data_IF_425876568377
#
_entry.id   IF_425876568377
#
_cell.length_a   1.000
_cell.length_b   1.000
_cell.length_c   1.000
_cell.angle_alpha   90.00
_cell.angle_beta   90.00
_cell.angle_gamma   90.00
#
_symmetry.space_group_name_H-M   'P 1'
#
loop_
_entity.id
_entity.type
_entity.pdbx_description
1 polymer ?
#
# COMPACT_ATOMS: atom_id res chain seq x y z
N UNK A 1 17.27 -11.42 -4.79
CA UNK A 1 16.61 -12.79 -5.12
C UNK A 1 15.66 -12.53 -6.10
N UNK A 2 14.42 -11.64 -6.16
CA UNK A 2 13.89 -11.48 -7.26
C UNK A 2 14.48 -11.29 -8.45
N UNK A 3 14.84 -10.39 -8.47
CA UNK A 3 16.38 -9.74 -9.96
C UNK A 3 16.61 -10.75 -10.22
N UNK A 4 17.38 -11.86 -9.73
CA UNK A 4 18.60 -13.07 -9.77
C UNK A 4 17.62 -14.08 -10.51
N UNK A 5 16.47 -14.39 -9.72
CA UNK A 5 15.72 -15.75 -10.29
C UNK A 5 15.19 -14.75 -11.86
N UNK A 6 14.81 -13.59 -11.95
CA UNK A 6 14.09 -12.95 -13.60
C UNK A 6 15.22 -13.29 -14.34
N UNK A 7 16.87 -13.61 -14.42
CA UNK A 7 17.66 -13.79 -15.56
C UNK A 7 17.49 -15.55 -15.27
N UNK A 8 17.22 -16.02 -15.09
CA UNK A 8 17.29 -18.02 -15.10
C UNK A 8 15.74 -18.65 -15.23
N UNK A 9 14.69 -17.97 -14.37
CA UNK A 9 13.35 -18.43 -14.69
C UNK A 9 12.14 -16.98 -14.05
N UNK A 10 12.04 -16.78 -15.37
CA UNK A 10 10.69 -15.62 -15.78
C UNK A 10 9.82 -15.86 -14.32
N UNK A 11 9.40 -17.24 -14.24
CA UNK A 11 8.19 -17.91 -13.59
C UNK A 11 8.48 -17.87 -12.08
N UNK A 12 9.41 -17.59 -11.39
CA UNK A 12 9.88 -17.64 -10.40
C UNK A 12 10.14 -17.05 -10.10
N UNK A 13 10.56 -15.67 -10.84
CA UNK A 13 10.90 -14.09 -10.30
C UNK A 13 9.44 -13.74 -10.50
N UNK A 14 8.48 -14.16 -11.24
CA UNK A 14 6.77 -13.74 -10.77
C UNK A 14 6.60 -14.11 -9.93
N UNK A 15 6.19 -15.34 -9.43
CA UNK A 15 5.71 -15.63 -8.37
C UNK A 15 6.65 -15.27 -6.82
N UNK A 16 7.77 -14.79 -6.92
CA UNK A 16 8.37 -14.18 -5.94
C UNK A 16 8.00 -12.93 -5.88
N UNK A 17 7.89 -12.27 -6.40
CA UNK A 17 7.85 -10.74 -6.67
C UNK A 17 5.98 -10.68 -5.74
N UNK A 18 4.76 -11.41 -6.63
CA UNK A 18 3.67 -11.54 -6.22
C UNK A 18 3.56 -12.04 -4.50
N UNK A 19 4.38 -12.89 -4.19
CA UNK A 19 4.59 -13.19 -2.76
C UNK A 19 5.13 -12.18 -1.85
N UNK A 20 6.49 -11.82 -2.32
CA UNK A 20 6.85 -10.64 -1.61
C UNK A 20 5.83 -9.07 -1.33
N UNK A 21 5.00 -9.25 -2.56
CA UNK A 21 3.93 -7.75 -2.48
C UNK A 21 2.48 -8.21 -1.48
N UNK A 22 2.26 -9.78 -1.42
CA UNK A 22 1.28 -10.31 -0.48
C UNK A 22 1.65 -10.14 0.71
N UNK A 23 3.04 -10.35 0.96
CA UNK A 23 3.61 -10.71 1.94
C UNK A 23 4.01 -9.24 2.89
N UNK A 24 4.08 -8.13 2.25
CA UNK A 24 4.26 -6.81 2.63
C UNK A 24 2.34 -6.32 2.94
N UNK A 25 1.55 -6.87 2.53
CA UNK A 25 -0.10 -6.23 2.98
C UNK A 25 -0.35 -6.91 3.72
N UNK A 26 0.35 -8.20 4.14
CA UNK A 26 0.18 -8.89 5.34
C UNK A 26 0.58 -8.35 6.86
N UNK A 27 1.74 -7.77 6.25
CA UNK A 27 2.55 -7.14 7.72
C UNK A 27 1.81 -5.56 7.79
N UNK A 28 1.01 -4.99 7.05
CA UNK A 28 0.38 -3.75 6.66
C UNK A 28 -0.33 -4.06 7.81
N UNK A 29 -1.54 -5.15 7.69
CA UNK A 29 -2.67 -5.70 8.28
C UNK A 29 -2.54 -5.62 9.37
N UNK A 30 -1.37 -6.62 9.49
CA UNK A 30 -1.20 -6.88 11.31
C UNK A 30 -0.83 -5.81 11.96
N UNK A 31 -0.30 -4.82 11.59
CA UNK A 31 0.20 -3.65 12.25
C UNK A 31 -1.12 -2.68 12.28
N UNK A 32 -2.24 -2.54 11.80
CA UNK A 32 -3.26 -1.78 11.68
C UNK A 32 -4.69 -2.62 12.85
N UNK A 33 -4.39 -3.80 12.97
CA UNK A 33 -4.92 -4.91 13.95
C UNK A 33 -4.23 -4.05 15.07
N UNK A 34 -3.00 -4.51 15.41
CA UNK A 34 -2.05 -3.75 16.71
C UNK A 34 -2.42 -2.32 17.10
N UNK A 35 -2.94 -1.87 15.76
CA UNK A 35 -2.87 -0.31 16.59
C UNK A 35 -4.47 0.01 16.94
N UNK A 36 -5.56 -0.98 16.10
CA UNK A 36 -7.01 -0.87 16.63
C UNK A 36 -6.88 -1.33 18.06
N UNK A 37 -5.76 -2.63 18.08
CA UNK A 37 -6.10 -3.34 19.51
C UNK A 37 -5.64 -1.96 20.98
N UNK A 38 -4.62 -1.19 20.35
CA UNK A 38 -3.91 0.02 21.80
C UNK A 38 -5.64 1.14 21.07
N UNK A 39 -5.76 1.26 20.45
CA UNK A 39 -6.85 2.34 20.45
C UNK A 39 -8.67 2.13 20.47
N UNK A 40 -9.33 1.54 21.52
CA UNK A 40 -10.29 0.80 20.94
C UNK A 40 -11.41 1.67 20.94
N UNK A 41 -11.37 3.27 21.26
CA UNK A 41 -12.27 4.02 20.65
C UNK A 41 -12.14 4.96 19.87
N UNK A 42 -11.21 4.32 19.09
CA UNK A 42 -11.12 5.41 17.59
C UNK A 42 -11.52 4.85 16.44
N UNK A 43 -12.11 5.64 15.38
CA UNK A 43 -12.55 5.01 14.57
C UNK A 43 -11.25 5.55 13.25
N UNK A 44 -11.07 4.27 12.44
CA UNK A 44 -9.56 4.33 11.62
C UNK A 44 -10.44 4.49 9.66
N UNK A 45 -9.63 5.63 9.26
CA UNK A 45 -9.79 5.40 7.39
C UNK A 45 -9.56 4.33 7.05
N UNK A 46 -9.53 4.07 5.95
CA UNK A 46 -8.32 3.10 5.37
C UNK A 46 -6.80 3.52 5.09
N UNK A 47 -6.33 2.53 4.77
CA UNK A 47 -4.93 3.44 4.51
C UNK A 47 -4.88 3.60 3.54
N UNK A 48 -3.84 4.79 3.19
CA UNK A 48 -3.80 5.89 1.66
C UNK A 48 -2.44 6.05 1.47
N UNK A 49 -2.10 5.24 0.62
CA UNK A 49 -0.58 5.76 0.22
C UNK A 49 -0.39 7.34 -0.51
N UNK A 50 0.83 7.14 -0.41
CA UNK A 50 1.53 8.33 -1.77
C UNK A 50 0.89 8.06 -3.25
N UNK A 51 0.73 8.56 -4.51
CA UNK A 51 0.23 8.03 -5.67
C UNK A 51 -1.22 7.50 -5.62
N UNK A 52 -1.41 7.48 -4.52
CA UNK A 52 -3.20 6.73 -5.19
C UNK A 52 -4.19 8.41 -5.17
N UNK A 53 -5.28 8.18 -5.43
CA UNK A 53 -6.09 9.28 -5.71
C UNK A 53 -5.79 10.56 -5.79
N UNK A 54 -5.63 11.08 -5.20
CA UNK A 54 -5.27 12.95 -4.49
C UNK A 54 -4.12 13.18 -3.94
N UNK A 55 -3.68 11.83 -3.25
CA UNK A 55 -2.46 12.08 -2.51
C UNK A 55 -1.39 11.54 -3.57
N UNK A 56 -0.52 12.87 -3.86
CA UNK A 56 0.50 13.08 -4.41
C UNK A 56 1.81 12.09 -4.08
N UNK A 57 2.53 11.62 -5.09
CA UNK A 57 3.81 10.83 -4.76
C UNK A 57 4.71 11.14 -4.56
N UNK A 58 4.79 12.88 -4.84
CA UNK A 58 6.12 13.97 -4.37
C UNK A 58 5.74 13.73 -2.97
N UNK A 59 5.03 13.71 -2.20
CA UNK A 59 4.46 13.78 -0.74
C UNK A 59 5.46 12.63 -0.09
N UNK A 60 6.33 11.18 -0.85
CA UNK A 60 6.65 10.19 -0.36
C UNK A 60 8.09 10.36 0.38
N UNK A 61 8.92 11.65 0.32
CA UNK A 61 9.93 12.13 0.62
C UNK A 61 10.19 12.38 2.29
N UNK A 62 8.91 13.45 2.59
CA UNK A 62 8.53 14.10 3.09
C UNK A 62 8.02 13.21 4.34
N UNK A 63 6.94 12.36 4.30
CA UNK A 63 6.64 11.16 5.05
C UNK A 63 7.81 10.34 5.97
N UNK A 64 8.78 10.03 4.55
CA UNK A 64 10.02 9.37 5.81
C UNK A 64 10.84 9.79 6.28
N UNK A 65 10.97 11.31 6.12
CA UNK A 65 11.74 11.84 6.75
C UNK A 65 10.98 12.64 7.97
N UNK A 66 9.99 12.63 7.68
CA UNK A 66 9.21 12.65 8.75
C UNK A 66 8.82 11.49 10.45
N UNK A 67 8.97 10.20 9.83
CA UNK A 67 8.75 9.16 10.49
C UNK A 67 10.49 8.45 10.93
N UNK A 68 11.65 9.60 10.42
CA UNK A 68 13.03 9.11 10.45
C UNK A 68 13.12 7.98 9.66
N UNK A 69 12.83 7.30 8.79
CA UNK A 69 12.71 6.04 8.27
C UNK A 69 13.80 5.80 7.51
N UNK A 70 14.90 6.09 7.10
CA UNK A 70 15.68 5.82 6.68
C UNK A 70 16.94 5.21 7.92
N UNK A 71 16.88 6.66 8.91
CA UNK A 71 17.73 5.71 10.46
C UNK A 71 17.06 4.25 11.18
N UNK A 72 16.14 4.40 11.10
CA UNK A 72 15.14 3.47 11.93
C UNK A 72 14.81 2.07 11.00
N UNK A 73 14.68 2.46 9.64
CA UNK A 73 14.56 0.77 8.78
C UNK A 73 15.33 0.97 7.76
N UNK A 74 16.04 1.54 7.40
CA UNK A 74 17.12 1.49 6.25
C UNK A 74 16.31 2.07 4.99
N UNK A 75 15.01 2.24 5.05
CA UNK A 75 14.09 2.97 3.68
C UNK A 75 13.81 4.37 3.58
N UNK A 76 14.73 4.22 1.88
CA UNK A 76 14.92 5.74 1.25
C UNK A 76 13.97 5.76 0.41
N UNK A 77 13.97 6.77 -0.45
CA UNK A 77 13.05 7.10 -1.83
C UNK A 77 14.26 7.92 -3.03
N UNK A 78 14.09 7.29 -4.23
CA UNK A 78 14.99 7.69 -4.95
C UNK A 78 14.06 8.96 -5.74
N UNK A 79 14.65 9.74 -6.61
CA UNK A 79 14.65 11.06 -7.36
C UNK A 79 12.91 10.80 -7.91
N UNK A 80 12.26 9.61 -8.49
CA UNK A 80 11.23 9.19 -9.03
C UNK A 80 10.16 8.63 -7.61
N UNK A 81 10.59 9.44 -6.62
CA UNK A 81 9.62 8.98 -5.55
C UNK A 81 9.77 7.63 -5.31
N UNK A 82 9.76 6.66 -5.88
CA UNK A 82 10.04 5.23 -5.44
C UNK A 82 10.37 4.38 -4.13
N UNK A 83 9.83 4.02 -2.99
CA UNK A 83 10.15 3.53 -2.59
C UNK A 83 11.82 2.20 -2.62
N UNK A 84 12.98 2.30 -1.71
CA UNK A 84 14.40 1.46 -1.71
C UNK A 84 14.44 0.60 0.06
N UNK A 85 14.07 -0.47 0.42
CA UNK A 85 13.40 -1.45 -0.88
C UNK A 85 12.34 -1.50 -1.36
N UNK A 86 11.98 -2.10 -2.64
CA UNK A 86 11.17 -1.61 -3.48
C UNK A 86 9.54 -1.94 -2.69
N UNK A 87 9.89 -3.24 -1.87
CA UNK A 87 8.63 -4.12 -1.37
C UNK A 87 8.62 -3.19 0.09
N UNK A 88 8.73 -2.03 -0.01
CA UNK A 88 7.80 -1.52 1.12
C UNK A 88 6.49 -0.34 1.12
N UNK A 89 5.61 -0.52 1.79
CA UNK A 89 4.22 0.22 1.92
C UNK A 89 4.82 1.88 3.01
N UNK A 90 4.31 2.91 2.41
CA UNK A 90 4.09 3.70 3.44
C UNK A 90 2.79 4.42 3.52
N UNK A 91 1.94 4.92 4.16
CA UNK A 91 0.87 4.88 4.10
C UNK A 91 0.50 5.55 5.35
N UNK A 92 -1.28 6.20 4.99
CA UNK A 92 -1.48 7.54 5.81
C UNK A 92 -2.62 6.53 6.65
N UNK A 93 -3.13 6.65 7.80
CA UNK A 93 -4.49 6.13 8.16
C UNK A 93 -4.78 7.59 9.10
N UNK A 94 -6.09 8.10 8.77
CA UNK A 94 -6.84 8.94 9.71
C UNK A 94 -7.34 8.60 10.91
N UNK A 95 -7.55 9.13 11.90
CA UNK A 95 -8.23 8.46 13.21
C UNK A 95 -9.21 9.84 13.65
N UNK A 96 -10.78 9.25 13.87
CA UNK A 96 -11.93 10.26 14.36
C UNK A 96 -11.93 9.15 15.72
N UNK A 97 -12.76 10.70 16.45
CA UNK A 97 -13.26 10.20 17.47
C UNK A 97 -15.09 9.54 17.47
N UNK A 98 -15.48 9.80 15.96
CA UNK A 98 -16.68 9.51 15.75
C UNK A 98 -17.22 8.19 14.82
N UNK A 99 -18.03 7.57 14.59
CA UNK A 99 -17.98 6.50 12.97
C UNK A 99 -18.30 7.62 12.13
N UNK A 100 -17.10 6.67 11.05
CA UNK A 100 -16.49 7.28 10.11
C UNK A 100 -17.38 6.43 8.59
N UNK A 101 -18.40 7.11 8.13
CA UNK A 101 -18.92 7.05 6.67
C UNK A 101 -18.13 6.08 5.73
N UNK A 102 -17.67 5.02 5.88
CA UNK A 102 -16.76 4.40 5.02
C UNK A 102 -17.58 4.11 3.66
N UNK A 103 -16.91 5.10 2.99
CA UNK A 103 -17.18 5.12 1.06
C UNK A 103 -16.96 3.83 0.94
N UNK A 104 -17.89 4.16 -0.44
CA UNK A 104 -17.66 2.80 -1.04
C UNK A 104 -16.50 2.82 -1.45
N UNK A 105 -16.06 1.00 -1.68
CA UNK A 105 -14.50 0.76 -2.12
C UNK A 105 -15.00 -0.31 -3.16
N UNK A 106 -13.70 -0.30 -4.45
CA UNK A 106 -14.29 -1.31 -5.40
C UNK A 106 -14.49 -0.91 -6.69
N UNK A 107 -15.31 -1.74 -7.32
CA UNK A 107 -15.73 -1.06 -8.16
C UNK A 107 -16.80 -0.06 -8.75
N UNK A 108 -17.23 -0.31 -7.34
CA UNK A 108 -18.23 1.20 -7.69
C UNK A 108 -17.95 2.59 -7.34
N UNK A 109 -16.70 2.84 -7.15
CA UNK A 109 -16.18 4.13 -7.14
C UNK A 109 -14.91 3.86 -8.36
N UNK A 110 -14.26 3.17 -8.51
CA UNK A 110 -13.51 3.05 -9.53
C UNK A 110 -13.82 3.83 -10.92
N UNK A 111 -12.51 4.63 -11.14
CA UNK A 111 -12.48 5.68 -12.14
C UNK A 111 -12.72 4.83 -13.37
N UNK A 112 -12.23 3.51 -13.98
CA UNK A 112 -12.17 2.52 -14.66
C UNK A 112 -13.66 1.31 -15.04
N UNK A 113 -14.63 1.78 -14.06
CA UNK A 113 -15.70 1.07 -14.06
C UNK A 113 -16.68 0.95 -15.17
N UNK A 114 -16.69 1.54 -15.98
CA UNK A 114 -16.85 1.60 -17.76
C UNK A 114 -16.09 0.98 -18.39
N UNK A 115 -14.76 0.97 -18.46
CA UNK A 115 -14.20 0.05 -19.60
C UNK A 115 -13.84 -0.72 -19.14
N UNK A 116 -13.48 -1.38 -17.95
CA UNK A 116 -12.78 -1.90 -17.27
C UNK A 116 -13.21 -3.88 -17.74
N UNK A 117 -11.94 -4.57 -18.40
CA UNK A 117 -12.13 -5.79 -18.76
C UNK A 117 -12.43 -6.86 -17.84
N UNK A 118 -11.56 -6.58 -16.51
CA UNK A 118 -12.10 -7.58 -15.37
C UNK A 118 -13.72 -7.71 -14.90
N UNK A 119 -13.96 -6.51 -15.00
CA UNK A 119 -15.78 -6.48 -14.17
C UNK A 119 -16.14 -7.06 -15.55
N UNK A 120 -16.32 -6.45 -16.55
CA UNK A 120 -16.99 -7.34 -17.52
C UNK A 120 -16.90 -8.62 -17.69
N UNK A 121 -15.60 -9.59 -17.37
CA UNK A 121 -15.24 -10.63 -17.34
C UNK A 121 -16.22 -11.36 -16.19
N UNK A 122 -16.31 -10.45 -14.84
CA UNK A 122 -16.98 -11.20 -14.07
C UNK A 122 -16.48 -11.14 -12.58
N UNK A 123 -14.92 -11.09 -13.10
CA UNK A 123 -13.76 -10.74 -11.47
C UNK A 123 -13.84 -9.35 -11.72
N UNK A 124 -13.25 -9.57 -9.79
CA UNK A 124 -13.11 -8.48 -9.12
C UNK A 124 -11.54 -8.25 -8.86
N UNK A 125 -10.97 -7.10 -9.14
CA UNK A 125 -9.39 -6.63 -8.41
C UNK A 125 -9.44 -6.16 -6.70
#
# INVERSE_FOLDING_TARGET
LIHRAGISDMTRSLAMDALASAGIEQVCNRAEECFREQLPDTYFTWRFSPGYGDLPLSLQPEILRLLDAEKRLGLTVTAEHILIPRKSVTAIIGLADHPLKKGARGCATCRMRETCMFRKGGTHC
#
